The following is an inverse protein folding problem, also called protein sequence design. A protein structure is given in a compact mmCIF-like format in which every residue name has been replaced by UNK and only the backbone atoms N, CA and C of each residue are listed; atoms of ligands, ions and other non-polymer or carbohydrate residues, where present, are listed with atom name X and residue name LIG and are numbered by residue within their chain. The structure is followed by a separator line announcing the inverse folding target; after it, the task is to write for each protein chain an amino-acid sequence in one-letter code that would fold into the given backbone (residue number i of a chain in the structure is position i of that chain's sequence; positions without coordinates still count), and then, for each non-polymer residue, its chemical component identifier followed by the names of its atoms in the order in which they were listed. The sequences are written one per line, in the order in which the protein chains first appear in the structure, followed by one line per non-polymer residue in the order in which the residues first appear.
data_IF_474906549446
#
_entry.id   IF_474906549446
#
_cell.length_a   1.000
_cell.length_b   1.000
_cell.length_c   1.000
_cell.angle_alpha   90.00
_cell.angle_beta   90.00
_cell.angle_gamma   90.00
#
_symmetry.space_group_name_H-M   'P 1'
#
loop_
_entity.id
_entity.type
_entity.pdbx_description
1 polymer ?
#
# COMPACT_ATOMS: atom_id res chain seq x y z
N UNK A 1 -49.67 -64.64 51.17
CA UNK A 1 -48.25 -64.39 52.43
C UNK A 1 -47.42 -64.40 52.20
N UNK A 2 -46.46 -63.96 52.61
CA UNK A 2 -45.81 -63.34 54.10
C UNK A 2 -45.68 -61.47 53.96
N UNK A 3 -46.03 -61.51 55.14
CA UNK A 3 -45.84 -60.22 55.55
C UNK A 3 -44.68 -59.43 55.53
N UNK A 4 -44.45 -58.14 55.47
CA UNK A 4 -42.76 -57.27 55.01
C UNK A 4 -42.04 -57.16 56.27
N UNK A 5 -41.22 -57.65 56.50
CA UNK A 5 -39.97 -58.08 57.34
C UNK A 5 -39.49 -56.03 57.79
N UNK A 6 -39.17 -56.27 58.80
CA UNK A 6 -38.40 -54.77 59.75
C UNK A 6 -37.41 -54.12 58.73
N UNK A 7 -37.64 -52.77 58.93
CA UNK A 7 -36.31 -51.40 58.42
C UNK A 7 -35.98 -51.33 59.83
N UNK A 8 -34.49 -50.99 59.42
CA UNK A 8 -33.51 -50.89 60.17
C UNK A 8 -32.60 -49.28 60.74
N UNK A 9 -33.31 -48.89 61.82
CA UNK A 9 -32.73 -47.72 62.29
C UNK A 9 -32.45 -46.90 61.57
N UNK A 10 -31.89 -45.80 61.47
CA UNK A 10 -30.53 -44.95 60.97
C UNK A 10 -30.76 -43.67 61.79
N UNK A 11 -29.38 -43.14 62.13
CA UNK A 11 -29.36 -42.64 63.26
C UNK A 11 -29.34 -40.90 62.71
N UNK A 12 -29.70 -40.28 63.84
CA UNK A 12 -30.48 -39.23 63.11
C UNK A 12 -29.60 -37.84 62.76
N UNK A 13 -29.57 -37.37 61.54
CA UNK A 13 -28.81 -36.24 60.64
C UNK A 13 -28.59 -35.55 61.44
N UNK A 14 -27.10 -34.91 62.13
CA UNK A 14 -26.57 -33.75 62.48
C UNK A 14 -26.62 -32.77 61.92
N UNK A 15 -27.04 -31.62 62.31
CA UNK A 15 -26.95 -30.05 61.01
C UNK A 15 -25.47 -30.37 60.81
N UNK A 16 -25.88 -30.22 59.44
CA UNK A 16 -24.18 -29.28 59.27
C UNK A 16 -23.96 -28.02 59.29
N UNK A 17 -23.40 -27.61 60.35
CA UNK A 17 -22.41 -26.38 60.68
C UNK A 17 -22.57 -25.45 59.29
N UNK A 18 -23.15 -25.06 59.49
CA UNK A 18 -23.24 -24.26 57.17
C UNK A 18 -21.74 -23.14 57.84
N UNK A 19 -20.99 -23.89 56.98
CA UNK A 19 -19.44 -23.05 57.04
C UNK A 19 -19.52 -21.69 56.50
N UNK A 20 -18.89 -20.81 56.81
CA UNK A 20 -19.14 -19.42 56.53
C UNK A 20 -18.62 -19.05 55.20
N UNK A 21 -19.41 -18.86 54.37
CA UNK A 21 -19.21 -18.26 52.85
C UNK A 21 -17.83 -17.29 52.99
N UNK A 22 -16.71 -17.76 52.16
CA UNK A 22 -15.99 -17.03 51.98
C UNK A 22 -15.89 -15.35 51.30
N UNK A 23 -15.67 -14.48 51.98
CA UNK A 23 -15.93 -13.17 50.95
C UNK A 23 -15.30 -13.00 49.52
N UNK A 24 -16.49 -12.31 48.93
CA UNK A 24 -15.76 -12.00 47.41
C UNK A 24 -14.78 -11.10 47.16
N UNK A 25 -13.52 -11.68 46.04
CA UNK A 25 -12.44 -11.10 46.12
C UNK A 25 -12.82 -9.44 45.72
N UNK A 26 -12.28 -8.37 46.28
CA UNK A 26 -11.82 -7.06 45.76
C UNK A 26 -12.15 -6.76 44.41
N UNK A 27 -12.99 -6.32 43.94
CA UNK A 27 -12.87 -5.92 41.96
C UNK A 27 -11.86 -4.41 42.49
N UNK A 28 -10.82 -4.48 41.99
CA UNK A 28 -9.62 -3.45 41.32
C UNK A 28 -10.62 -2.11 40.78
N UNK A 29 -10.46 -1.06 41.43
CA UNK A 29 -10.69 -0.08 40.58
C UNK A 29 -10.25 0.09 39.09
N UNK A 30 -10.53 0.71 38.18
CA UNK A 30 -9.88 0.75 36.79
C UNK A 30 -8.92 1.75 36.84
N UNK A 31 -7.68 1.20 36.50
CA UNK A 31 -6.52 2.18 36.46
C UNK A 31 -6.92 3.47 35.45
N UNK A 32 -6.24 4.41 35.89
CA UNK A 32 -6.42 5.92 35.32
C UNK A 32 -5.19 5.99 34.41
N UNK A 33 -6.01 5.99 33.21
CA UNK A 33 -4.97 6.06 31.75
C UNK A 33 -3.33 6.94 32.00
N UNK A 34 -2.21 6.62 31.33
CA UNK A 34 -0.89 7.20 31.59
C UNK A 34 -0.91 8.51 30.86
N UNK A 35 -0.49 9.55 32.04
CA UNK A 35 -0.34 10.84 31.43
C UNK A 35 0.95 11.06 30.18
N UNK A 36 0.02 11.09 29.18
CA UNK A 36 0.64 10.93 28.05
C UNK A 36 2.00 12.06 28.04
N UNK A 37 3.35 11.99 27.54
CA UNK A 37 4.28 12.62 26.27
C UNK A 37 4.00 14.13 26.34
N UNK A 38 4.02 14.83 27.00
CA UNK A 38 3.79 16.53 26.83
C UNK A 38 5.25 16.97 26.75
N UNK A 39 6.46 16.10 27.15
CA UNK A 39 7.77 16.11 27.36
C UNK A 39 7.90 16.09 25.77
N UNK A 40 7.68 15.03 25.34
CA UNK A 40 8.76 14.37 23.60
C UNK A 40 7.84 15.38 22.58
N UNK A 41 6.53 15.87 22.98
CA UNK A 41 6.14 16.82 22.25
C UNK A 41 6.36 18.12 21.99
N UNK A 42 6.56 18.46 23.22
CA UNK A 42 7.10 19.87 23.37
C UNK A 42 8.95 20.01 22.89
N UNK A 43 9.30 18.83 22.92
CA UNK A 43 11.00 18.62 22.73
C UNK A 43 10.67 18.28 20.94
N UNK A 44 10.13 17.36 20.38
CA UNK A 44 10.07 17.21 19.26
C UNK A 44 9.22 19.16 18.21
N UNK A 45 8.55 19.65 19.14
CA UNK A 45 8.07 20.91 18.53
C UNK A 45 9.01 21.97 18.55
N UNK A 46 10.19 22.10 19.34
CA UNK A 46 11.21 23.01 19.47
C UNK A 46 12.23 22.65 18.24
N UNK A 47 12.56 21.05 18.12
CA UNK A 47 13.40 21.02 16.91
C UNK A 47 12.80 21.38 15.30
N UNK A 48 11.39 21.33 15.07
CA UNK A 48 10.89 21.74 14.00
C UNK A 48 10.62 22.67 13.61
N UNK A 49 10.15 23.53 15.12
CA UNK A 49 10.85 24.97 15.13
C UNK A 49 11.73 25.40 14.48
N UNK A 50 13.14 25.34 14.90
CA UNK A 50 14.32 25.47 14.76
C UNK A 50 14.91 24.96 12.93
N UNK A 51 14.16 23.62 12.69
CA UNK A 51 14.45 23.00 11.09
C UNK A 51 13.56 24.14 10.19
N UNK A 52 12.37 24.88 10.57
CA UNK A 52 11.26 26.05 9.50
C UNK A 52 12.25 26.94 9.52
N UNK A 53 12.80 27.55 10.42
CA UNK A 53 13.79 29.19 10.60
C UNK A 53 14.94 28.64 9.72
N UNK A 54 15.73 27.56 9.92
CA UNK A 54 16.90 27.46 8.57
C UNK A 54 16.09 26.99 7.14
N UNK A 55 15.06 26.40 7.21
CA UNK A 55 14.32 26.54 5.61
C UNK A 55 14.03 27.71 4.83
N UNK A 56 13.47 28.39 5.64
CA UNK A 56 13.31 29.58 5.65
C UNK A 56 14.47 30.45 5.25
N UNK A 57 15.52 30.22 6.08
CA UNK A 57 16.75 31.15 5.97
C UNK A 57 17.20 30.73 4.34
N UNK A 58 17.02 29.41 3.75
CA UNK A 58 17.48 28.93 2.53
C UNK A 58 16.75 29.34 1.59
N UNK A 59 15.26 29.15 1.68
CA UNK A 59 14.48 29.54 0.67
C UNK A 59 15.01 31.62 0.47
N UNK A 60 15.14 32.40 1.38
CA UNK A 60 15.21 33.60 1.48
C UNK A 60 16.83 34.01 0.44
N UNK A 61 18.00 32.85 1.08
CA UNK A 61 19.32 32.88 0.24
C UNK A 61 18.61 33.03 -0.95
N UNK A 62 17.79 31.54 -1.78
CA UNK A 62 18.41 31.44 -2.82
C UNK A 62 17.01 32.11 -3.68
N UNK A 63 16.20 32.86 -3.37
CA UNK A 63 15.37 33.58 -4.34
C UNK A 63 15.74 35.21 -4.28
N UNK A 64 16.97 35.86 -2.97
CA UNK A 64 17.75 36.85 -3.04
C UNK A 64 18.96 36.71 -4.47
N UNK A 65 19.63 35.52 -4.40
CA UNK A 65 21.07 35.58 -5.01
C UNK A 65 21.35 35.20 -6.54
N UNK A 66 19.69 35.01 -7.20
CA UNK A 66 20.29 34.27 -8.21
C UNK A 66 19.88 35.48 -9.16
N UNK A 67 20.50 36.04 -10.25
CA UNK A 67 20.94 37.08 -11.07
C UNK A 67 20.50 35.78 -12.27
N UNK A 68 20.34 36.28 -13.49
CA UNK A 68 20.09 35.62 -15.07
C UNK A 68 21.22 34.78 -15.70
N UNK A 69 21.05 34.10 -16.49
CA UNK A 69 21.59 33.15 -17.69
C UNK A 69 20.24 33.29 -18.76
N UNK A 70 20.22 34.17 -19.62
CA UNK A 70 19.37 34.33 -21.23
C UNK A 70 20.85 33.79 -21.62
N UNK A 71 20.23 32.19 -22.78
CA UNK A 71 20.56 32.11 -23.78
C UNK A 71 19.37 31.46 -24.95
N UNK A 72 19.06 32.10 -25.66
CA UNK A 72 18.37 32.67 -26.78
C UNK A 72 19.19 31.38 -28.00
N UNK A 73 18.26 30.78 -28.48
CA UNK A 73 18.50 29.99 -30.07
C UNK A 73 19.20 29.09 -30.88
N UNK A 74 18.90 28.33 -31.88
CA UNK A 74 19.40 28.13 -32.95
C UNK A 74 18.50 27.20 -33.84
N UNK A 75 17.51 27.05 -34.46
CA UNK A 75 16.57 25.64 -35.22
C UNK A 75 17.73 26.26 -37.19
N UNK A 76 17.76 25.51 -38.25
CA UNK A 76 16.79 24.06 -38.36
C UNK A 76 17.73 23.05 -39.61
N UNK A 77 17.56 21.97 -39.42
CA UNK A 77 17.70 21.29 -40.64
C UNK A 77 17.25 19.91 -40.78
N UNK A 78 16.00 20.03 -42.25
CA UNK A 78 15.52 18.71 -42.64
C UNK A 78 16.80 17.67 -42.96
N UNK A 79 16.48 16.41 -42.93
CA UNK A 79 16.16 15.36 -44.81
C UNK A 79 16.30 14.15 -44.37
N UNK A 80 15.80 13.16 -44.81
CA UNK A 80 15.86 11.72 -45.14
C UNK A 80 15.32 10.53 -44.55
N UNK A 81 13.98 10.41 -45.25
CA UNK A 81 13.59 8.98 -44.98
C UNK A 81 13.69 8.48 -46.44
N UNK A 82 13.74 6.91 -46.93
CA UNK A 82 12.92 6.49 -47.02
C UNK A 82 13.18 4.85 -46.52
N UNK A 83 11.85 3.88 -46.46
CA UNK A 83 11.63 2.77 -46.54
C UNK A 83 12.06 1.76 -46.19
N UNK A 84 11.84 0.77 -45.43
CA UNK A 84 11.51 -0.71 -45.62
C UNK A 84 10.01 -1.22 -45.45
N UNK A 85 8.90 -1.82 -46.34
CA UNK A 85 7.98 -2.32 -45.79
C UNK A 85 7.45 -3.67 -46.37
N UNK A 86 6.98 -4.72 -46.07
CA UNK A 86 6.59 -5.30 -44.59
C UNK A 86 6.17 -6.82 -45.15
N UNK A 87 5.41 -7.30 -43.66
CA UNK A 87 5.85 -8.95 -43.62
C UNK A 87 3.75 -9.50 -42.55
N UNK A 88 2.95 -9.30 -43.16
CA UNK A 88 2.12 -10.02 -42.50
C UNK A 88 1.82 -11.56 -42.66
N UNK A 89 0.95 -12.62 -42.10
CA UNK A 89 0.78 -12.58 -41.07
C UNK A 89 0.90 -14.03 -40.75
N UNK A 90 0.07 -15.06 -39.66
CA UNK A 90 -1.11 -15.40 -39.73
C UNK A 90 -2.16 -15.23 -38.47
N UNK A 91 -3.38 -15.11 -38.24
CA UNK A 91 -4.38 -15.06 -37.14
C UNK A 91 -4.01 -16.31 -35.76
N UNK A 92 -4.56 -16.07 -34.68
CA UNK A 92 -5.31 -16.29 -34.18
C UNK A 92 -6.16 -15.72 -32.94
N UNK A 93 -7.30 -15.18 -32.67
CA UNK A 93 -8.07 -14.36 -31.98
C UNK A 93 -7.86 -14.27 -30.55
N UNK A 94 -7.44 -13.35 -30.22
CA UNK A 94 -7.26 -12.53 -28.46
C UNK A 94 -7.63 -11.29 -28.42
N UNK A 95 -8.30 -10.78 -27.50
CA UNK A 95 -8.42 -9.27 -27.64
C UNK A 95 -6.21 -8.94 -27.32
N UNK A 96 -5.94 -7.85 -28.31
CA UNK A 96 -4.78 -7.38 -27.97
C UNK A 96 -4.62 -6.36 -27.02
N UNK A 97 -3.90 -7.66 -25.65
CA UNK A 97 -3.36 -7.22 -24.39
C UNK A 97 -2.69 -6.13 -24.85
N UNK A 98 -2.61 -4.90 -24.14
CA UNK A 98 -0.89 -4.17 -24.48
C UNK A 98 0.07 -4.93 -23.95
N UNK A 99 1.33 -4.56 -25.48
CA UNK A 99 2.36 -5.32 -24.96
C UNK A 99 2.98 -4.32 -23.85
N UNK A 100 4.06 -5.01 -23.29
CA UNK A 100 4.48 -4.68 -21.88
C UNK A 100 5.42 -3.10 -22.78
N UNK A 101 5.16 -2.45 -21.14
CA UNK A 101 6.08 -0.96 -21.71
C UNK A 101 7.37 -1.71 -21.50
N UNK A 102 8.54 -1.24 -22.49
CA UNK A 102 9.60 -1.15 -22.01
C UNK A 102 9.89 -0.67 -20.29
N UNK A 103 10.83 -1.58 -20.25
CA UNK A 103 11.01 -1.93 -18.18
C UNK A 103 11.49 -0.26 -17.54
N UNK A 104 10.96 0.09 -16.78
CA UNK A 104 10.84 1.20 -16.40
C UNK A 104 11.40 1.64 -14.98
N UNK A 105 12.62 1.92 -14.86
CA UNK A 105 13.78 1.62 -13.85
C UNK A 105 13.91 2.92 -13.14
N UNK A 106 13.54 2.99 -11.76
CA UNK A 106 13.97 3.79 -10.57
C UNK A 106 14.45 3.41 -9.57
N UNK A 107 15.91 3.63 -9.15
CA UNK A 107 16.49 3.00 -7.88
C UNK A 107 17.05 1.75 -8.01
N UNK A 108 16.64 0.84 -7.55
CA UNK A 108 17.41 -0.61 -7.56
C UNK A 108 16.25 -1.26 -8.05
N UNK A 109 14.65 -0.51 -8.63
CA UNK A 109 13.86 -1.52 -9.26
C UNK A 109 13.31 -1.13 -10.59
N UNK A 110 13.39 -2.11 -11.37
CA UNK A 110 12.73 -2.07 -12.78
C UNK A 110 11.14 -2.70 -12.78
N UNK A 111 10.61 -2.00 -13.51
CA UNK A 111 9.19 -2.43 -13.44
C UNK A 111 8.74 -2.56 -14.70
N UNK A 112 7.71 -3.56 -15.21
CA UNK A 112 7.07 -3.59 -16.33
C UNK A 112 5.24 -4.03 -16.03
N UNK A 113 4.60 -3.14 -16.33
CA UNK A 113 2.94 -2.92 -16.03
C UNK A 113 2.39 -4.12 -17.53
N UNK A 114 1.82 -5.32 -16.66
CA UNK A 114 1.24 -6.52 -16.95
C UNK A 114 0.11 -6.22 -17.85
N UNK A 115 -0.77 -5.41 -17.05
CA UNK A 115 -2.15 -5.05 -17.39
C UNK A 115 -2.93 -4.20 -15.77
N UNK A 116 -4.20 -3.60 -16.35
CA UNK A 116 -4.72 -2.97 -15.90
C UNK A 116 -6.15 -3.40 -15.82
N UNK A 117 -6.68 -4.15 -14.67
CA UNK A 117 -8.52 -4.49 -14.58
C UNK A 117 -9.57 -3.21 -13.55
N UNK A 118 -10.51 -2.55 -14.22
CA UNK A 118 -11.37 -2.15 -13.39
C UNK A 118 -12.19 -2.61 -12.82
N UNK A 119 -12.92 -2.60 -11.68
CA UNK A 119 -13.87 -3.04 -11.65
C UNK A 119 -14.44 -2.41 -9.46
N UNK A 120 -15.84 -2.77 -9.69
CA UNK A 120 -16.32 -2.66 -8.16
C UNK A 120 -15.62 -3.26 -7.24
N UNK A 121 -14.84 -4.50 -6.83
CA UNK A 121 -14.46 -5.21 -5.73
C UNK A 121 -13.32 -5.78 -6.38
N UNK A 122 -12.56 -5.99 -5.41
CA UNK A 122 -11.14 -6.80 -5.11
C UNK A 122 -11.40 -7.88 -4.28
N UNK A 123 -10.98 -9.34 -4.32
CA UNK A 123 -10.80 -10.43 -3.75
C UNK A 123 -9.86 -10.69 -3.11
N UNK A 124 -9.77 -10.81 -1.55
CA UNK A 124 -8.42 -11.47 -1.32
C UNK A 124 -7.94 -12.79 -1.67
N UNK A 125 -6.38 -12.95 -1.90
CA UNK A 125 -6.11 -13.43 -2.92
C UNK A 125 -6.09 -15.10 -2.27
N UNK A 126 -6.05 -15.36 -0.76
CA UNK A 126 -5.92 -16.58 0.52
C UNK A 126 -6.90 -16.95 1.11
N UNK A 127 -8.22 -15.99 0.84
CA UNK A 127 -9.58 -15.63 1.33
C UNK A 127 -10.69 -15.49 0.54
N UNK A 128 -11.95 -15.88 1.17
CA UNK A 128 -13.40 -15.30 0.68
C UNK A 128 -13.61 -13.79 0.69
N UNK A 129 -12.92 -13.16 1.27
CA UNK A 129 -13.13 -11.78 1.31
C UNK A 129 -12.65 -10.98 0.45
N UNK A 130 -13.96 -9.99 0.98
CA UNK A 130 -14.14 -8.90 -0.34
C UNK A 130 -13.92 -7.50 -0.03
N UNK A 131 -13.23 -6.27 -0.93
CA UNK A 131 -13.20 -5.47 -0.45
C UNK A 131 -14.36 -4.36 -1.37
N UNK A 132 -14.95 -3.56 -1.10
CA UNK A 132 -16.02 -2.92 -2.14
C UNK A 132 -15.02 -1.08 -2.07
N UNK A 133 -15.20 -0.66 -3.42
CA UNK A 133 -14.81 0.92 -3.74
C UNK A 133 -15.96 1.27 -3.58
N UNK A 134 -14.99 2.87 -3.01
CA UNK A 134 -15.91 3.56 -2.58
C UNK A 134 -16.58 4.12 -4.46
N UNK A 135 -15.53 4.28 -5.41
CA UNK A 135 -15.81 4.38 -6.83
C UNK A 135 -15.85 3.21 -7.46
N UNK A 136 -14.38 3.01 -8.45
CA UNK A 136 -14.13 1.55 -8.70
C UNK A 136 -12.96 1.55 -8.83
N UNK A 137 -12.33 0.35 -8.55
CA UNK A 137 -10.71 0.11 -8.35
C UNK A 137 -10.38 -0.01 -9.32
N UNK A 138 -8.99 0.67 -9.59
CA UNK A 138 -8.00 0.37 -10.87
C UNK A 138 -7.03 -0.44 -10.16
N UNK A 139 -7.01 -2.08 -10.59
CA UNK A 139 -6.04 -2.62 -10.15
C UNK A 139 -4.87 -3.06 -11.41
N UNK A 140 -3.47 -2.24 -11.04
CA UNK A 140 -2.42 -2.24 -11.62
C UNK A 140 -1.70 -3.73 -11.59
N UNK A 141 -1.42 -4.91 -12.71
CA UNK A 141 -0.40 -5.75 -12.10
C UNK A 141 0.28 -5.87 -13.26
N UNK A 142 1.85 -5.86 -12.38
CA UNK A 142 2.87 -5.25 -12.70
C UNK A 142 4.13 -6.58 -12.34
N UNK A 143 4.92 -6.77 -13.19
CA UNK A 143 6.53 -7.38 -13.13
C UNK A 143 7.29 -6.71 -12.07
N UNK A 144 7.92 -6.67 -10.95
CA UNK A 144 8.81 -6.03 -10.53
C UNK A 144 10.30 -6.93 -9.93
N UNK A 145 11.01 -6.29 -10.63
CA UNK A 145 12.63 -6.92 -10.70
C UNK A 145 13.44 -6.01 -9.63
N UNK A 146 14.22 -6.51 -9.24
CA UNK A 146 15.11 -5.79 -8.52
C UNK A 146 17.01 -6.08 -8.94
N UNK A 147 17.13 -4.67 -9.82
CA UNK A 147 18.58 -4.92 -10.82
C UNK A 147 19.73 -4.70 -9.72
N UNK A 148 19.84 -4.03 -8.64
CA UNK A 148 20.54 -4.11 -7.42
C UNK A 148 21.94 -5.14 -7.32
N UNK A 149 22.48 -4.55 -6.38
CA UNK A 149 23.22 -5.67 -5.94
C UNK A 149 23.27 -6.30 -4.42
N UNK A 150 21.88 -5.37 -4.23
CA UNK A 150 21.22 -5.27 -2.48
C UNK A 150 20.25 -5.95 -2.48
N UNK A 151 19.59 -6.26 -1.56
CA UNK A 151 18.35 -6.56 -1.65
C UNK A 151 17.49 -5.04 -1.17
N UNK A 152 16.55 -5.10 -1.96
CA UNK A 152 15.50 -4.03 -1.83
C UNK A 152 14.09 -4.38 -1.99
N UNK A 153 13.19 -3.28 -1.70
CA UNK A 153 11.89 -4.03 -1.32
C UNK A 153 10.87 -2.92 -2.24
N UNK A 154 9.55 -3.40 -3.22
CA UNK A 154 8.62 -2.97 -3.57
C UNK A 154 8.16 -2.19 -2.58
N UNK A 155 7.23 -1.10 -2.51
CA UNK A 155 6.43 -0.95 -1.29
C UNK A 155 5.11 0.01 -2.20
N UNK A 156 3.82 -0.90 -1.93
CA UNK A 156 2.97 -0.08 -3.01
C UNK A 156 2.48 1.55 -2.72
N UNK A 157 2.52 1.93 -1.33
CA UNK A 157 2.39 2.90 -0.81
C UNK A 157 3.18 4.58 -0.93
N UNK A 158 4.34 3.70 -2.06
CA UNK A 158 5.07 4.91 -2.73
C UNK A 158 4.73 5.42 -4.11
N UNK A 159 3.38 4.58 -4.43
CA UNK A 159 3.34 4.31 -5.92
C UNK A 159 1.60 5.59 -6.23
N UNK A 160 1.91 5.97 -7.03
CA UNK A 160 0.42 6.82 -7.31
C UNK A 160 0.07 6.74 -8.53
N UNK A 161 -1.18 6.83 -8.67
CA UNK A 161 -2.30 6.40 -10.33
C UNK A 161 -2.59 7.91 -11.00
N UNK A 162 -2.33 8.07 -11.96
CA UNK A 162 -2.63 9.60 -12.56
C UNK A 162 -3.78 9.13 -13.31
N UNK A 163 -5.29 9.72 -12.76
CA UNK A 163 -6.64 9.74 -14.08
C UNK A 163 -7.23 10.38 -13.98
N UNK A 164 -8.26 10.97 -15.41
CA UNK A 164 -8.52 12.09 -15.53
C UNK A 164 -8.02 13.14 -15.05
N UNK A 165 -6.59 13.67 -14.84
CA UNK A 165 -5.94 14.43 -14.67
C UNK A 165 -6.34 14.85 -13.45
N UNK A 166 -6.18 14.04 -12.60
CA UNK A 166 -6.16 13.94 -10.84
C UNK A 166 -4.98 13.05 -10.41
N UNK A 167 -4.73 13.03 -9.25
CA UNK A 167 -2.95 12.27 -9.02
C UNK A 167 -4.17 11.15 -7.90
N UNK A 168 -4.43 9.86 -7.36
CA UNK A 168 -4.72 9.09 -6.83
C UNK A 168 -3.63 8.33 -5.90
N UNK A 169 -3.75 8.34 -4.49
CA UNK A 169 -2.80 7.49 -3.78
C UNK A 169 -3.39 6.21 -3.72
N UNK A 170 -2.60 5.10 -3.15
CA UNK A 170 -2.85 3.57 -3.06
C UNK A 170 -4.21 3.45 -2.22
N UNK A 171 -4.84 2.50 -2.82
CA UNK A 171 -5.81 1.84 -1.72
C UNK A 171 -5.37 0.86 -0.73
N UNK A 172 -4.58 1.65 0.23
CA UNK A 172 -3.78 0.38 1.14
C UNK A 172 -4.57 -1.11 1.63
N UNK A 173 -6.14 -0.66 2.17
CA UNK A 173 -6.57 -2.18 2.02
C UNK A 173 -6.98 -3.32 0.87
N UNK A 174 -6.97 -2.54 -0.05
CA UNK A 174 -7.41 -3.26 -1.42
C UNK A 174 -6.25 -4.09 -1.85
N UNK A 175 -5.29 -3.02 -1.36
CA UNK A 175 -3.77 -3.56 -2.47
C UNK A 175 -3.27 -4.62 -0.69
N UNK A 176 -3.83 -4.86 0.43
CA UNK A 176 -3.36 -5.70 0.87
C UNK A 176 -4.12 -6.77 0.90
N UNK A 177 -5.56 -6.90 0.04
CA UNK A 177 -6.08 -7.92 -0.34
C UNK A 177 -5.57 -8.84 -1.59
N UNK A 178 -4.73 -7.81 -2.39
CA UNK A 178 -4.10 -8.24 -3.60
C UNK A 178 -2.46 -9.00 -3.41
N UNK A 179 -2.24 -8.55 -1.98
CA UNK A 179 -0.48 -8.89 -1.29
C UNK A 179 0.26 -8.06 -2.11
N UNK A 180 0.02 -6.55 -2.50
CA UNK A 180 0.48 -5.41 -3.03
C UNK A 180 1.47 -5.15 -2.40
N UNK A 181 1.22 -4.83 -0.91
CA UNK A 181 1.66 -3.55 0.14
C UNK A 181 3.09 -3.25 -0.07
N UNK A 182 3.73 -4.35 0.01
CA UNK A 182 5.48 -4.63 0.10
C UNK A 182 5.97 -5.57 0.09
N UNK A 183 6.67 -6.06 -0.66
CA UNK A 183 7.62 -7.41 -1.37
C UNK A 183 8.93 -7.03 -1.35
N UNK A 184 9.98 -7.84 -0.67
CA UNK A 184 11.14 -7.91 -0.17
C UNK A 184 11.94 -8.38 -1.76
N UNK A 185 12.64 -8.37 -2.13
CA UNK A 185 13.38 -8.82 -3.66
C UNK A 185 15.07 -8.55 -2.91
N UNK A 186 15.00 -10.16 -3.12
CA UNK A 186 16.77 -10.18 -3.12
C UNK A 186 17.56 -9.60 -4.57
N UNK A 187 18.65 -9.64 -4.91
CA UNK A 187 19.03 -9.39 -6.34
C UNK A 187 19.01 -10.47 -7.21
N UNK A 188 18.53 -9.73 -8.61
CA UNK A 188 18.17 -10.50 -9.25
C UNK A 188 16.58 -11.04 -8.78
N UNK A 189 15.93 -10.98 -8.14
CA UNK A 189 14.50 -11.59 -8.06
C UNK A 189 13.54 -10.49 -8.91
N UNK A 190 12.96 -11.63 -9.08
CA UNK A 190 11.43 -11.01 -9.87
C UNK A 190 9.96 -11.83 -9.45
N UNK A 191 9.10 -11.03 -9.21
CA UNK A 191 7.80 -11.10 -8.25
C UNK A 191 7.24 -10.14 -9.61
N UNK A 192 5.38 -10.97 -9.73
CA UNK A 192 4.67 -10.77 -9.83
C UNK A 192 3.66 -9.37 -8.51
N UNK A 193 2.96 -8.20 -8.47
CA UNK A 193 2.38 -7.51 -7.67
C UNK A 193 1.36 -6.92 -8.80
N UNK A 194 0.27 -6.86 -7.66
CA UNK A 194 -1.14 -6.41 -8.11
C UNK A 194 -0.96 -5.05 -6.78
N UNK A 195 -1.53 -4.12 -7.27
CA UNK A 195 -1.85 -3.22 -6.64
C UNK A 195 -2.83 -2.30 -6.79
N UNK A 196 -3.83 -1.47 -6.13
CA UNK A 196 -5.17 -0.86 -5.98
C UNK A 196 -5.48 0.07 -6.23
N UNK A 197 -6.16 1.12 -6.67
CA UNK A 197 -6.53 2.67 -6.59
C UNK A 197 -7.83 2.87 -6.99
N UNK A 198 -8.38 3.46 -5.70
CA UNK A 198 -9.70 3.88 -5.39
C UNK A 198 -10.36 5.51 -6.15
N UNK A 199 -10.72 5.36 -7.39
CA UNK A 199 -10.91 6.33 -8.33
C UNK A 199 -12.76 6.50 -8.65
N UNK A 200 -13.51 7.41 -9.24
CA UNK A 200 -14.51 7.86 -8.80
C UNK A 200 -14.94 7.10 -10.51
N UNK A 201 -16.03 6.49 -10.52
CA UNK A 201 -16.31 5.66 -11.64
C UNK A 201 -16.47 6.46 -13.11
N UNK A 202 -15.77 5.87 -14.01
CA UNK A 202 -15.76 6.77 -15.24
C UNK A 202 -14.20 7.44 -15.36
N UNK A 203 -13.36 7.55 -14.37
CA UNK A 203 -12.21 7.99 -14.41
C UNK A 203 -11.57 7.13 -15.25
N UNK A 204 -10.82 7.74 -16.35
CA UNK A 204 -9.41 7.14 -17.45
C UNK A 204 -8.41 7.49 -16.64
N UNK A 205 -7.56 6.11 -16.80
CA UNK A 205 -6.52 5.60 -16.53
C UNK A 205 -5.19 6.32 -17.54
N UNK A 206 -4.18 6.93 -16.75
CA UNK A 206 -3.59 7.44 -17.45
C UNK A 206 -1.98 7.49 -17.65
N UNK A 207 -1.39 7.47 -16.53
CA UNK A 207 -0.13 7.37 -16.01
C UNK A 207 -0.11 6.46 -14.60
N UNK A 208 0.93 5.58 -14.33
CA UNK A 208 1.03 5.41 -12.95
C UNK A 208 2.79 5.75 -12.77
N UNK A 209 3.07 6.57 -11.81
CA UNK A 209 3.87 7.10 -10.83
C UNK A 209 4.69 6.06 -9.86
N UNK A 210 5.77 5.26 -10.82
CA UNK A 210 6.43 4.51 -9.78
C UNK A 210 7.92 4.76 -9.01
N UNK A 211 7.60 4.29 -8.20
CA UNK A 211 9.10 5.05 -6.86
C UNK A 211 9.74 3.44 -6.57
N UNK A 212 10.86 3.30 -6.60
CA UNK A 212 11.35 2.30 -5.95
C UNK A 212 12.15 1.99 -5.12
N UNK A 213 12.34 3.82 -4.32
CA UNK A 213 12.71 4.29 -3.28
C UNK A 213 12.02 5.23 -2.97
N UNK A 214 12.01 5.86 -0.96
CA UNK A 214 10.94 6.45 -0.64
C UNK A 214 11.82 7.78 -0.46
N UNK A 215 11.34 8.55 -1.81
CA UNK A 215 11.41 10.32 -2.14
C UNK A 215 12.72 10.02 -2.91
N UNK A 216 12.65 9.27 -3.76
CA UNK A 216 13.01 9.21 -5.06
C UNK A 216 12.17 9.85 -6.35
N UNK A 217 12.93 10.03 -7.50
CA UNK A 217 12.27 11.13 -8.13
C UNK A 217 11.20 10.07 -9.20
N UNK A 218 11.35 8.63 -8.93
CA UNK A 218 10.26 7.96 -9.93
C UNK A 218 10.12 8.25 -10.66
N UNK A 219 9.25 7.48 -11.95
CA UNK A 219 8.75 7.35 -13.30
C UNK A 219 7.63 7.24 -13.47
N UNK A 220 7.21 7.75 -14.73
CA UNK A 220 5.78 7.66 -14.94
C UNK A 220 5.88 6.69 -16.43
N UNK A 221 5.11 5.59 -15.91
CA UNK A 221 5.05 4.97 -16.82
C UNK A 221 2.97 5.10 -17.74
N UNK A 222 3.35 4.50 -18.54
CA UNK A 222 1.65 5.04 -19.49
C UNK A 222 1.10 4.11 -19.35
N UNK A 223 -0.49 3.85 -19.07
CA UNK A 223 -0.96 2.96 -18.64
C UNK A 223 -2.20 2.90 -19.75
N UNK A 224 -2.59 1.50 -20.51
CA UNK A 224 -3.74 1.54 -22.00
C UNK A 224 -4.99 1.72 -21.55
#
# INVERSE_FOLDING_TARGET
MPTPPTEPDLPPKTPRRLEAVPDPPAVDAPATPPDGNRSLVLRFGTACAALLVVLVGLAVYGFLIKDDADVQLSLPGSDGDPSETPAAAPTTNAPPMPGPTAGAIDGPLSFTVDGVEIGPKVVMSDAPLEKTADGVFVVVHMTVANIGTEPASFVGTFQKLQASGAIYPLADEATAYLGGTAVPLDPAATTVVSIAFDVPPGSVPEFLELHGEPGGPGIQVPLP
#
